data_IF_986178785931
#
_entry.id   IF_986178785931
#
_cell.length_a   1.000
_cell.length_b   1.000
_cell.length_c   1.000
_cell.angle_alpha   90.00
_cell.angle_beta   90.00
_cell.angle_gamma   90.00
#
_symmetry.space_group_name_H-M   'P 1'
#
loop_
_entity.id
_entity.type
_entity.pdbx_description
1 polymer ?
#
# COMPACT_ATOMS: atom_id res chain seq x y z
N UNK A 1 -19.22 1.23 -12.53
CA UNK A 1 -20.63 0.69 -12.92
C UNK A 1 -20.27 -0.91 -13.06
N UNK A 2 -20.85 -1.33 -12.64
CA UNK A 2 -21.01 -3.31 -12.07
C UNK A 2 -22.00 -3.46 -12.32
N UNK A 3 -21.89 -4.48 -13.28
CA UNK A 3 -23.11 -5.10 -13.44
C UNK A 3 -22.78 -6.67 -13.14
N UNK A 4 -23.70 -7.08 -12.00
CA UNK A 4 -23.76 -8.15 -11.70
C UNK A 4 -24.44 -9.35 -12.56
N UNK A 5 -24.20 -10.37 -12.96
CA UNK A 5 -24.71 -11.58 -13.84
C UNK A 5 -24.83 -13.06 -12.78
N UNK A 6 -26.14 -14.12 -12.99
CA UNK A 6 -26.58 -14.81 -12.30
C UNK A 6 -25.96 -16.22 -12.41
N UNK A 7 -25.53 -17.04 -11.67
CA UNK A 7 -25.46 -18.37 -11.98
C UNK A 7 -25.96 -19.05 -12.37
N UNK A 8 -26.34 -20.30 -13.59
CA UNK A 8 -26.54 -21.24 -13.71
C UNK A 8 -25.61 -22.70 -13.94
N UNK A 9 -26.29 -23.22 -13.06
CA UNK A 9 -25.84 -24.38 -12.35
C UNK A 9 -25.71 -25.72 -13.57
N UNK A 10 -24.69 -26.49 -14.09
CA UNK A 10 -24.66 -27.76 -14.75
C UNK A 10 -24.39 -28.84 -13.91
N UNK A 11 -24.66 -30.01 -13.70
CA UNK A 11 -23.80 -31.20 -13.16
C UNK A 11 -23.35 -32.17 -13.96
N UNK A 12 -21.99 -32.69 -13.48
CA UNK A 12 -21.42 -33.88 -13.89
C UNK A 12 -22.42 -34.95 -14.39
N UNK A 13 -21.19 -35.83 -15.20
CA UNK A 13 -21.34 -37.45 -15.54
C UNK A 13 -21.51 -37.71 -17.44
N UNK A 14 -20.67 -38.33 -17.95
CA UNK A 14 -20.09 -39.69 -17.12
C UNK A 14 -19.24 -40.30 -18.89
N UNK A 15 -18.51 -40.80 -18.65
CA UNK A 15 -17.17 -42.22 -19.49
C UNK A 15 -17.65 -42.03 -20.76
N UNK A 16 -16.67 -42.81 -21.77
CA UNK A 16 -15.20 -43.79 -21.46
C UNK A 16 -14.74 -44.64 -23.06
N UNK A 17 -13.62 -44.75 -22.92
CA UNK A 17 -13.49 -45.84 -23.92
C UNK A 17 -13.58 -45.58 -25.33
N UNK A 18 -12.25 -46.22 -25.98
CA UNK A 18 -11.00 -46.59 -25.93
C UNK A 18 -10.56 -47.05 -27.40
N UNK A 19 -9.11 -48.23 -27.05
CA UNK A 19 -8.21 -48.80 -27.87
C UNK A 19 -7.29 -47.85 -29.36
N UNK A 20 -5.83 -48.68 -29.21
CA UNK A 20 -5.69 -49.17 -30.24
C UNK A 20 -4.76 -48.68 -31.25
N UNK A 21 -3.09 -48.80 -31.64
CA UNK A 21 -3.00 -49.55 -32.10
C UNK A 21 -1.28 -49.77 -32.13
N UNK A 22 -0.06 -50.47 -32.21
CA UNK A 22 1.04 -50.08 -32.32
C UNK A 22 1.59 -50.48 -33.50
N UNK A 23 2.66 -49.81 -34.22
CA UNK A 23 3.89 -50.62 -34.37
C UNK A 23 4.99 -49.93 -34.22
N UNK A 24 6.15 -50.69 -34.37
CA UNK A 24 7.77 -50.84 -33.87
C UNK A 24 8.75 -50.80 -35.22
N UNK A 25 9.69 -50.11 -34.92
CA UNK A 25 10.75 -50.49 -35.95
C UNK A 25 11.95 -49.77 -35.88
N UNK A 26 13.50 -50.27 -34.95
CA UNK A 26 14.92 -49.65 -34.70
C UNK A 26 15.44 -50.25 -36.39
N UNK A 27 17.00 -49.58 -36.06
CA UNK A 27 18.24 -48.83 -37.25
C UNK A 27 19.01 -50.48 -37.41
N UNK A 28 20.04 -49.62 -38.44
CA UNK A 28 21.18 -50.24 -37.88
C UNK A 28 21.92 -49.14 -39.19
N UNK A 29 23.35 -48.83 -38.70
CA UNK A 29 24.49 -48.98 -38.59
C UNK A 29 25.81 -48.81 -39.50
N UNK A 30 26.60 -47.74 -38.75
CA UNK A 30 27.95 -47.51 -39.25
C UNK A 30 28.63 -47.78 -40.78
N UNK A 31 29.51 -46.57 -40.69
CA UNK A 31 31.04 -46.94 -41.21
C UNK A 31 31.96 -45.93 -41.93
N UNK A 32 33.37 -45.88 -41.33
CA UNK A 32 33.96 -44.75 -42.05
C UNK A 32 35.23 -45.41 -42.66
N UNK A 33 36.97 -45.22 -43.28
CA UNK A 33 37.10 -43.80 -43.69
C UNK A 33 38.30 -44.23 -44.41
N UNK A 34 39.26 -42.93 -45.44
CA UNK A 34 39.98 -43.45 -45.96
C UNK A 34 40.79 -41.59 -46.23
N UNK A 35 41.80 -40.99 -45.69
CA UNK A 35 43.08 -41.24 -45.61
C UNK A 35 44.12 -40.61 -46.62
N UNK A 36 44.89 -39.63 -46.70
CA UNK A 36 46.57 -39.99 -47.01
C UNK A 36 46.75 -38.26 -47.32
N UNK A 37 47.56 -38.06 -46.26
CA UNK A 37 49.11 -37.40 -46.22
C UNK A 37 49.40 -36.30 -47.16
N UNK A 38 49.88 -35.19 -46.83
CA UNK A 38 51.50 -35.40 -46.86
C UNK A 38 52.17 -33.56 -46.18
N UNK A 39 53.02 -34.16 -45.10
CA UNK A 39 54.14 -33.19 -44.59
C UNK A 39 55.07 -32.26 -45.68
N UNK A 40 55.30 -30.97 -45.19
CA UNK A 40 56.31 -30.87 -44.52
C UNK A 40 56.34 -29.24 -43.78
N UNK A 41 56.62 -29.25 -42.49
CA UNK A 41 57.42 -27.89 -41.77
C UNK A 41 58.47 -27.16 -42.26
N UNK A 42 58.74 -26.13 -41.89
CA UNK A 42 59.75 -25.18 -41.25
C UNK A 42 59.48 -23.97 -40.79
N UNK A 43 59.64 -23.95 -39.97
CA UNK A 43 60.32 -22.47 -39.12
C UNK A 43 59.82 -21.14 -39.54
N UNK A 44 59.70 -19.99 -38.14
CA UNK A 44 59.01 -19.12 -38.60
C UNK A 44 59.61 -17.63 -38.36
N UNK A 45 58.73 -16.98 -39.67
CA UNK A 45 59.19 -15.50 -39.38
C UNK A 45 58.68 -14.67 -38.14
N UNK A 46 59.64 -13.52 -37.79
CA UNK A 46 59.40 -13.08 -36.41
C UNK A 46 57.89 -11.91 -36.20
N UNK A 47 57.51 -11.41 -35.27
CA UNK A 47 56.91 -10.67 -34.77
C UNK A 47 56.35 -9.29 -35.47
N UNK A 48 54.72 -10.12 -35.63
CA UNK A 48 53.73 -8.99 -36.44
C UNK A 48 52.81 -9.14 -34.82
N UNK A 49 53.54 -7.80 -34.34
CA UNK A 49 52.20 -7.35 -33.13
C UNK A 49 50.54 -7.93 -33.59
N UNK A 50 50.02 -8.75 -32.73
CA UNK A 50 48.44 -8.61 -32.86
C UNK A 50 47.75 -7.39 -32.68
N UNK A 51 46.74 -7.32 -33.62
CA UNK A 51 45.96 -5.95 -33.49
C UNK A 51 45.01 -6.29 -32.56
N UNK A 52 45.41 -5.63 -31.20
CA UNK A 52 44.39 -4.81 -30.57
C UNK A 52 43.41 -6.15 -29.70
N UNK A 53 43.72 -6.26 -28.73
CA UNK A 53 42.96 -7.15 -28.08
C UNK A 53 42.54 -5.61 -26.68
N UNK A 54 41.54 -4.83 -27.51
CA UNK A 54 40.60 -3.76 -27.08
C UNK A 54 39.48 -4.98 -27.47
N UNK A 55 39.59 -5.91 -26.47
CA UNK A 55 38.28 -6.69 -25.89
C UNK A 55 37.99 -6.44 -24.51
N UNK A 56 37.33 -5.08 -24.39
CA UNK A 56 36.72 -4.77 -23.47
C UNK A 56 35.18 -5.55 -23.13
N UNK A 57 35.53 -6.37 -22.63
CA UNK A 57 34.35 -7.90 -22.18
C UNK A 57 33.07 -6.39 -21.10
N UNK A 58 32.55 -6.18 -22.09
CA UNK A 58 31.34 -4.84 -21.09
C UNK A 58 30.93 -5.45 -20.07
N UNK A 59 31.40 -5.19 -19.07
CA UNK A 59 31.29 -5.16 -18.00
C UNK A 59 29.80 -5.48 -17.36
N UNK A 60 29.59 -6.83 -16.87
CA UNK A 60 28.25 -7.26 -17.16
C UNK A 60 27.43 -5.64 -15.85
N UNK A 61 26.37 -5.43 -15.84
CA UNK A 61 25.56 -4.49 -15.10
C UNK A 61 25.73 -5.57 -13.35
N UNK A 62 26.21 -5.16 -12.60
CA UNK A 62 26.43 -5.41 -11.32
C UNK A 62 25.39 -5.05 -10.66
N UNK A 63 23.94 -6.24 -10.90
CA UNK A 63 22.49 -6.37 -9.91
C UNK A 63 23.26 -5.94 -8.51
N UNK A 64 22.28 -4.97 -8.35
CA UNK A 64 22.11 -4.32 -6.60
C UNK A 64 20.94 -4.81 -6.29
N UNK A 65 20.88 -5.20 -4.97
CA UNK A 65 19.45 -5.20 -4.03
C UNK A 65 18.84 -5.00 -4.60
N UNK A 66 18.11 -3.73 -4.51
CA UNK A 66 16.69 -2.88 -4.87
C UNK A 66 16.45 -3.78 -6.39
N UNK A 67 17.37 -3.98 -7.35
CA UNK A 67 17.22 -4.41 -8.63
C UNK A 67 17.01 -6.04 -8.54
N UNK A 68 17.23 -6.89 -8.10
CA UNK A 68 17.29 -8.14 -7.54
C UNK A 68 15.88 -8.28 -6.92
N UNK A 69 15.75 -7.62 -5.99
CA UNK A 69 14.09 -7.41 -5.20
C UNK A 69 12.99 -6.56 -6.64
N UNK A 70 13.27 -5.74 -7.36
CA UNK A 70 12.23 -5.51 -8.26
C UNK A 70 11.98 -6.62 -9.36
N UNK A 71 13.33 -7.22 -9.95
CA UNK A 71 12.97 -8.44 -10.85
C UNK A 71 12.02 -9.43 -10.17
N UNK A 72 12.27 -9.73 -8.92
CA UNK A 72 11.38 -10.88 -8.38
C UNK A 72 9.71 -10.53 -8.89
N UNK A 73 9.50 -9.35 -7.97
CA UNK A 73 8.19 -8.77 -8.40
C UNK A 73 7.47 -8.80 -9.31
N UNK A 74 8.39 -8.02 -10.19
CA UNK A 74 7.98 -8.07 -11.78
C UNK A 74 7.89 -9.76 -12.58
N UNK A 75 8.23 -10.25 -12.02
CA UNK A 75 8.49 -11.60 -12.46
C UNK A 75 7.09 -12.36 -11.71
N UNK A 76 6.99 -11.93 -10.73
CA UNK A 76 5.79 -12.90 -10.54
C UNK A 76 4.18 -12.17 -10.53
N UNK A 77 4.24 -10.69 -10.63
CA UNK A 77 3.23 -9.96 -11.27
C UNK A 77 3.20 -10.35 -12.91
N UNK A 78 3.82 -10.23 -13.77
CA UNK A 78 3.79 -10.78 -15.00
C UNK A 78 3.71 -12.18 -14.99
N UNK A 79 3.89 -13.24 -14.49
CA UNK A 79 2.93 -14.37 -14.11
C UNK A 79 1.59 -14.30 -14.08
N UNK A 80 0.97 -13.54 -13.18
CA UNK A 80 -0.16 -13.43 -12.79
C UNK A 80 -0.92 -12.86 -13.66
N UNK A 81 -0.47 -11.71 -14.32
CA UNK A 81 -1.37 -11.28 -15.52
C UNK A 81 -1.56 -12.19 -17.12
N UNK A 82 0.15 -12.88 -16.90
CA UNK A 82 -0.05 -14.19 -17.89
C UNK A 82 -1.41 -15.03 -17.46
N UNK A 83 -1.68 -15.49 -16.42
CA UNK A 83 -2.57 -16.46 -15.67
C UNK A 83 -3.92 -15.63 -16.30
N UNK A 84 -4.33 -14.19 -16.28
CA UNK A 84 -5.55 -13.69 -16.41
C UNK A 84 -5.51 -13.28 -18.14
N UNK A 85 -4.42 -13.13 -18.71
CA UNK A 85 -4.65 -12.65 -20.32
C UNK A 85 -4.24 -14.02 -21.28
N UNK A 86 -3.84 -15.00 -20.72
CA UNK A 86 -3.40 -15.93 -21.92
C UNK A 86 -4.74 -16.97 -21.56
N UNK A 87 -5.77 -17.18 -20.44
CA UNK A 87 -6.75 -17.39 -20.46
C UNK A 87 -7.94 -17.06 -21.62
N UNK A 88 -7.80 -15.59 -21.79
CA UNK A 88 -8.68 -15.33 -23.17
C UNK A 88 -7.66 -14.28 -24.52
N UNK A 89 -7.34 -14.94 -24.55
CA UNK A 89 -6.24 -14.50 -25.99
C UNK A 89 -7.02 -13.68 -26.83
N UNK A 90 -7.77 -13.68 -27.34
CA UNK A 90 -8.36 -13.24 -27.72
C UNK A 90 -9.39 -11.92 -27.49
N UNK A 91 -9.25 -12.00 -26.38
CA UNK A 91 -10.61 -10.93 -25.80
C UNK A 91 -10.22 -9.28 -25.58
N UNK A 92 -10.90 -8.71 -26.28
CA UNK A 92 -10.69 -7.30 -25.58
C UNK A 92 -10.68 -6.36 -24.66
N UNK A 93 -11.08 -7.41 -23.72
CA UNK A 93 -11.23 -6.69 -22.39
C UNK A 93 -11.68 -8.05 -21.44
N UNK A 94 -11.12 -8.33 -20.12
CA UNK A 94 -11.27 -8.73 -19.39
C UNK A 94 -12.06 -8.39 -18.62
N UNK A 95 -13.28 -9.19 -18.01
CA UNK A 95 -13.93 -8.51 -16.85
C UNK A 95 -13.38 -9.16 -15.30
N UNK A 96 -12.98 -8.22 -14.87
CA UNK A 96 -12.09 -8.87 -13.24
C UNK A 96 -13.40 -8.74 -11.90
N UNK A 97 -13.69 -9.53 -11.23
CA UNK A 97 -14.94 -9.85 -10.17
C UNK A 97 -14.13 -9.62 -9.20
N UNK A 98 -14.75 -8.32 -8.38
CA UNK A 98 -14.37 -8.62 -7.02
C UNK A 98 -15.14 -9.48 -6.10
N UNK A 99 -14.60 -10.21 -5.28
CA UNK A 99 -15.24 -11.49 -4.71
C UNK A 99 -15.62 -10.47 -3.18
N UNK A 100 -16.59 -9.60 -3.26
CA UNK A 100 -17.61 -9.12 -2.14
C UNK A 100 -17.67 -10.03 -1.15
N UNK A 101 -18.57 -10.84 -1.23
CA UNK A 101 -19.24 -11.55 -0.16
C UNK A 101 -17.26 -12.59 0.68
N UNK A 102 -16.78 -12.90 0.01
CA UNK A 102 -15.53 -13.21 0.73
C UNK A 102 -15.03 -12.17 1.78
N UNK A 103 -14.94 -11.13 0.85
CA UNK A 103 -14.06 -9.70 1.64
C UNK A 103 -15.09 -9.20 3.18
N UNK A 104 -16.57 -9.09 2.96
CA UNK A 104 -17.51 -8.96 4.44
C UNK A 104 -17.62 -9.65 5.26
N UNK A 105 -17.70 -11.22 4.42
CA UNK A 105 -17.42 -12.55 5.90
C UNK A 105 -15.73 -12.07 6.82
N UNK A 106 -14.77 -12.03 5.75
CA UNK A 106 -13.50 -11.66 6.40
C UNK A 106 -13.59 -10.43 7.42
N UNK A 107 -13.82 -9.26 7.35
CA UNK A 107 -14.04 -7.71 7.96
C UNK A 107 -14.93 -8.05 8.94
N UNK A 108 -16.13 -8.85 9.08
CA UNK A 108 -17.28 -9.22 9.76
C UNK A 108 -17.07 -10.07 11.40
N UNK A 109 -15.94 -11.16 10.72
CA UNK A 109 -15.44 -11.92 11.54
C UNK A 109 -14.60 -11.33 12.01
N UNK A 110 -13.11 -10.55 11.66
CA UNK A 110 -12.56 -10.25 12.21
C UNK A 110 -12.69 -8.85 13.50
N UNK A 111 -14.19 -8.32 13.41
CA UNK A 111 -14.53 -7.39 14.18
C UNK A 111 -14.94 -8.11 15.00
N UNK A 112 -15.39 -9.27 15.62
CA UNK A 112 -15.85 -9.80 16.51
C UNK A 112 -14.51 -10.81 16.94
N UNK A 113 -14.02 -11.35 16.47
CA UNK A 113 -12.36 -12.31 17.22
C UNK A 113 -12.31 -12.44 16.17
N UNK A 114 -10.38 -12.25 16.73
CA UNK A 114 -9.15 -12.19 15.98
C UNK A 114 -8.06 -13.06 16.46
N UNK A 115 -7.42 -13.73 15.73
CA UNK A 115 -6.56 -14.61 15.96
C UNK A 115 -5.42 -14.15 17.10
N UNK A 116 -4.93 -15.01 17.96
CA UNK A 116 -3.39 -14.25 18.98
C UNK A 116 -2.82 -14.23 17.97
N UNK A 117 -2.24 -13.91 16.88
CA UNK A 117 -1.03 -13.62 15.83
C UNK A 117 -1.33 -12.04 16.05
N UNK A 118 -2.32 -11.53 15.95
CA UNK A 118 -2.64 -9.73 16.62
C UNK A 118 -2.43 -9.18 17.71
N UNK A 119 -1.78 -10.02 18.67
CA UNK A 119 -0.62 -8.93 19.56
C UNK A 119 -0.03 -8.16 19.42
N UNK A 120 0.56 -7.88 18.14
CA UNK A 120 1.30 -7.38 17.74
C UNK A 120 0.52 -5.83 17.16
N UNK A 121 -0.80 -5.95 17.30
CA UNK A 121 -1.55 -4.71 16.99
C UNK A 121 -2.46 -4.70 17.94
N UNK A 122 -2.20 -4.96 19.35
CA UNK A 122 -2.82 -4.44 20.89
C UNK A 122 -3.03 -3.00 21.19
N UNK A 123 -2.47 -2.51 20.65
CA UNK A 123 -2.02 -1.29 20.66
C UNK A 123 -2.56 -0.71 19.02
N UNK A 124 -2.96 -0.91 18.48
CA UNK A 124 -3.65 -0.40 16.75
C UNK A 124 -5.22 -1.22 17.24
N UNK A 125 -6.23 -1.64 18.00
CA UNK A 125 -7.42 -1.83 17.84
C UNK A 125 -8.17 -0.89 17.25
N UNK A 126 -8.17 0.55 17.77
CA UNK A 126 -9.52 1.31 17.27
C UNK A 126 -8.75 1.32 15.38
N UNK A 127 -7.86 1.29 15.23
CA UNK A 127 -6.93 1.27 13.56
C UNK A 127 -7.58 0.06 13.54
N UNK A 128 -7.85 -1.23 13.69
CA UNK A 128 -8.99 -2.58 13.68
C UNK A 128 -10.12 -2.11 13.05
N UNK A 129 -10.47 -1.48 14.28
CA UNK A 129 -11.91 -1.09 14.16
C UNK A 129 -12.30 -0.25 12.93
N UNK A 130 -11.38 0.88 12.35
CA UNK A 130 -11.68 1.71 11.50
C UNK A 130 -11.23 0.79 9.96
N UNK A 131 -10.44 -0.15 9.96
CA UNK A 131 -9.89 -0.51 8.98
C UNK A 131 -11.08 -1.30 8.11
N UNK A 132 -11.79 -2.38 8.90
CA UNK A 132 -13.35 -3.12 8.75
C UNK A 132 -14.11 -2.25 8.70
N UNK A 133 -14.62 -1.47 9.20
CA UNK A 133 -15.83 -0.76 9.10
C UNK A 133 -16.05 -0.03 8.36
N UNK A 134 -14.62 0.72 7.72
CA UNK A 134 -14.18 1.43 6.38
C UNK A 134 -14.31 0.71 5.36
N UNK A 135 -13.84 -0.54 5.58
CA UNK A 135 -13.88 -1.28 4.70
C UNK A 135 -15.45 -2.31 4.07
N UNK A 136 -16.12 -2.96 4.78
CA UNK A 136 -17.61 -3.06 4.88
C UNK A 136 -18.75 -1.87 4.17
N UNK A 137 -18.12 -0.74 4.95
CA UNK A 137 -19.09 0.80 4.37
C UNK A 137 -18.90 0.95 2.48
N UNK A 138 -16.91 0.55 2.52
CA UNK A 138 -17.01 0.71 0.86
C UNK A 138 -17.44 -0.70 -0.34
N UNK A 139 -17.98 -1.67 0.78
CA UNK A 139 -18.78 -2.15 0.13
C UNK A 139 -19.97 -2.46 -0.25
N UNK A 140 -20.95 -1.54 0.29
CA UNK A 140 -22.03 -1.06 0.96
C UNK A 140 -22.67 -2.23 1.81
N UNK A 141 -22.13 -2.59 2.81
CA UNK A 141 -22.53 -3.12 3.80
C UNK A 141 -23.27 -2.17 5.28
N UNK A 142 -23.92 -2.84 5.92
CA UNK A 142 -24.70 -2.22 6.78
C UNK A 142 -23.71 -3.22 8.12
N UNK A 143 -23.54 -2.87 9.22
CA UNK A 143 -23.00 -3.04 10.37
C UNK A 143 -24.53 -4.31 11.18
N UNK A 144 -24.47 -4.98 11.98
CA UNK A 144 -25.81 -4.90 12.94
C UNK A 144 -25.82 -4.48 14.04
N UNK A 145 -27.12 -4.23 14.60
CA UNK A 145 -26.97 -2.93 15.91
C UNK A 145 -26.15 -3.74 16.66
N UNK A 146 -26.42 -4.64 17.20
CA UNK A 146 -25.44 -5.51 18.20
C UNK A 146 -24.42 -5.12 17.81
N UNK A 147 -23.26 -5.54 16.53
CA UNK A 147 -22.55 -5.35 16.54
C UNK A 147 -21.59 -3.70 16.87
N UNK A 148 -22.53 -2.81 16.17
CA UNK A 148 -22.81 -1.22 16.45
C UNK A 148 -21.94 -0.96 17.42
N UNK A 149 -23.41 -1.71 18.57
CA UNK A 149 -22.76 -1.24 19.85
C UNK A 149 -21.83 -1.59 20.88
N UNK A 150 -21.69 -2.69 20.33
CA UNK A 150 -20.58 -3.27 20.65
C UNK A 150 -18.75 -2.81 20.79
N UNK A 151 -19.29 -2.02 19.47
CA UNK A 151 -17.65 -1.00 18.83
C UNK A 151 -17.81 0.05 19.78
N UNK A 152 -19.09 0.67 19.27
CA UNK A 152 -19.19 2.07 20.34
C UNK A 152 -18.50 2.11 21.95
N UNK A 153 -19.18 0.69 22.60
CA UNK A 153 -18.49 0.71 23.91
C UNK A 153 -17.44 0.44 23.79
N UNK A 154 -16.64 -0.04 23.42
CA UNK A 154 -14.97 -1.04 23.02
C UNK A 154 -14.98 0.60 22.73
N UNK A 155 -15.06 1.43 21.74
CA UNK A 155 -13.92 2.70 21.70
C UNK A 155 -14.55 3.80 22.99
N UNK A 156 -15.63 3.58 23.38
CA UNK A 156 -15.84 4.23 24.67
C UNK A 156 -14.68 4.24 26.07
N UNK A 157 -14.42 2.80 26.05
CA UNK A 157 -13.56 2.19 27.09
C UNK A 157 -11.88 2.52 26.57
N UNK A 158 -11.75 3.15 25.42
CA UNK A 158 -10.75 3.46 24.69
C UNK A 158 -10.01 4.79 24.76
N UNK A 159 -11.04 5.36 24.85
CA UNK A 159 -11.36 6.99 25.31
C UNK A 159 -10.59 7.32 26.70
N UNK A 160 -9.42 8.46 26.86
CA UNK A 160 -8.66 8.72 28.35
C UNK A 160 -9.56 9.77 28.75
N UNK A 161 -9.68 9.65 29.93
CA UNK A 161 -10.60 10.87 30.81
C UNK A 161 -9.88 12.45 30.20
N UNK A 162 -8.78 12.36 30.44
CA UNK A 162 -8.66 13.68 29.73
C UNK A 162 -8.19 14.17 28.24
N UNK A 163 -8.44 12.80 27.45
CA UNK A 163 -8.91 13.12 25.92
C UNK A 163 -8.18 12.53 25.04
N UNK A 164 -8.74 12.37 23.83
CA UNK A 164 -8.19 11.24 23.13
C UNK A 164 -8.43 9.75 23.34
N UNK A 165 -8.33 9.09 22.02
CA UNK A 165 -8.10 7.51 22.38
C UNK A 165 -7.33 6.78 22.40
N UNK A 166 -6.88 5.72 23.60
CA UNK A 166 -5.79 5.09 22.82
C UNK A 166 -5.93 4.07 22.40
N UNK A 167 -4.70 2.92 22.28
CA UNK A 167 -4.76 1.55 21.12
C UNK A 167 -5.31 0.80 21.78
N UNK A 168 -5.92 0.80 22.92
CA UNK A 168 -7.09 -0.29 23.60
C UNK A 168 -7.23 0.17 25.27
N UNK A 169 -8.21 -0.52 25.54
CA UNK A 169 -8.51 0.07 27.44
C UNK A 169 -7.48 0.27 28.05
N UNK A 170 -7.48 1.38 28.85
CA UNK A 170 -6.34 2.08 29.68
C UNK A 170 -4.84 2.11 29.33
N UNK A 171 -4.63 2.22 28.21
CA UNK A 171 -3.73 2.85 27.25
C UNK A 171 -3.47 4.35 27.36
N UNK A 172 -2.52 4.88 27.09
CA UNK A 172 -2.45 6.37 26.78
C UNK A 172 -3.33 6.73 25.60
N UNK A 173 -3.59 8.01 25.53
CA UNK A 173 -4.21 8.55 23.86
C UNK A 173 -3.14 8.56 23.08
N UNK A 174 -3.36 8.75 22.05
CA UNK A 174 -2.48 9.15 20.42
C UNK A 174 -3.21 9.20 19.79
N UNK A 175 -2.90 10.40 19.06
CA UNK A 175 -3.02 11.11 17.93
C UNK A 175 -4.08 9.64 16.64
N UNK A 176 -2.86 8.98 15.94
CA UNK A 176 -3.64 8.05 15.21
C UNK A 176 -4.79 6.85 15.52
N UNK A 177 -4.68 7.27 17.15
CA UNK A 177 -5.39 5.84 17.21
C UNK A 177 -6.80 6.87 17.38
N UNK A 178 -6.48 7.56 17.98
CA UNK A 178 -8.17 8.86 18.11
C UNK A 178 -8.69 9.81 16.88
N UNK A 179 -8.02 9.75 15.16
CA UNK A 179 -8.15 9.46 14.17
C UNK A 179 -8.84 8.29 13.96
N UNK A 180 -8.55 6.93 14.09
CA UNK A 180 -9.27 5.61 14.11
C UNK A 180 -10.61 5.33 14.75
N UNK A 181 -10.51 6.03 16.10
CA UNK A 181 -11.97 5.62 16.76
C UNK A 181 -12.81 6.99 16.27
N UNK A 182 -12.63 7.35 15.79
CA UNK A 182 -13.35 8.85 15.22
C UNK A 182 -14.14 8.66 13.98
N UNK A 183 -12.80 8.14 13.28
CA UNK A 183 -13.60 7.98 11.56
C UNK A 183 -14.26 6.61 11.64
N UNK A 184 -14.11 5.86 12.75
CA UNK A 184 -15.09 4.45 12.36
C UNK A 184 -16.30 4.86 13.41
N UNK A 185 -16.36 5.61 14.81
CA UNK A 185 -17.61 6.56 15.20
C UNK A 185 -18.56 6.78 14.27
N UNK A 186 -17.66 8.00 13.36
CA UNK A 186 -18.25 8.96 12.08
C UNK A 186 -18.61 7.87 10.74
N UNK A 187 -17.90 6.71 10.41
CA UNK A 187 -18.71 5.78 9.55
C UNK A 187 -19.90 5.04 9.77
N UNK A 188 -19.79 4.79 11.26
CA UNK A 188 -21.14 3.90 11.54
C UNK A 188 -22.63 5.53 11.79
N UNK A 189 -22.11 6.51 11.77
CA UNK A 189 -23.30 7.38 11.94
C UNK A 189 -24.24 7.39 12.56
N UNK A 190 -24.46 6.33 13.30
CA UNK A 190 -25.52 6.59 14.16
C UNK A 190 -25.49 7.55 15.15
N UNK A 191 -26.54 7.84 16.31
CA UNK A 191 -26.58 9.26 16.94
C UNK A 191 -26.25 9.00 18.17
N UNK A 192 -26.45 7.27 18.85
CA UNK A 192 -25.30 6.46 19.73
C UNK A 192 -23.85 7.00 19.39
N UNK A 193 -23.06 6.44 18.12
CA UNK A 193 -21.87 6.43 17.80
C UNK A 193 -21.52 8.16 17.35
N UNK A 194 -22.02 8.79 17.27
CA UNK A 194 -21.32 10.46 17.30
C UNK A 194 -21.58 10.94 18.36
N UNK A 195 -22.36 10.82 19.57
CA UNK A 195 -22.46 11.87 20.59
C UNK A 195 -21.73 11.01 21.76
N UNK A 196 -21.13 10.08 21.01
CA UNK A 196 -19.87 9.08 22.20
C UNK A 196 -18.59 10.13 22.39
N UNK A 197 -18.61 10.56 21.10
CA UNK A 197 -17.07 11.74 20.95
C UNK A 197 -17.42 13.22 21.73
N UNK A 198 -16.70 12.97 22.47
CA UNK A 198 -16.29 14.34 23.40
C UNK A 198 -15.05 14.84 23.02
N UNK A 199 -15.73 15.97 22.10
CA UNK A 199 -15.26 17.35 21.36
C UNK A 199 -14.53 18.05 22.49
N UNK A 200 -15.06 18.32 23.60
CA UNK A 200 -13.90 19.23 24.02
C UNK A 200 -12.67 18.60 25.34
N UNK A 201 -12.68 17.27 24.96
CA UNK A 201 -11.55 16.52 25.31
C UNK A 201 -10.95 16.43 24.25
N UNK A 202 -11.18 15.50 23.04
CA UNK A 202 -10.28 15.89 22.13
C UNK A 202 -9.74 17.24 21.73
N UNK A 203 -10.45 18.13 21.61
CA UNK A 203 -10.18 19.79 21.71
C UNK A 203 -8.63 19.83 22.94
N UNK A 204 -8.67 19.40 24.28
CA UNK A 204 -7.70 19.66 25.01
C UNK A 204 -6.63 18.68 24.73
N UNK A 205 -6.63 17.54 24.86
CA UNK A 205 -5.43 16.68 23.63
C UNK A 205 -4.76 17.36 22.81
N UNK A 206 -5.78 17.76 22.09
CA UNK A 206 -4.50 18.06 20.78
C UNK A 206 -3.87 19.13 21.06
N UNK A 207 -4.72 20.15 21.62
CA UNK A 207 -3.35 21.52 22.73
C UNK A 207 -2.59 21.01 23.41
N UNK A 208 -2.63 19.73 23.80
CA UNK A 208 -1.44 18.94 25.14
C UNK A 208 -0.28 18.36 24.06
N UNK A 209 -0.84 17.78 22.55
CA UNK A 209 -0.12 17.44 21.48
C UNK A 209 0.56 18.59 20.74
N UNK A 210 0.25 20.24 21.14
CA UNK A 210 0.64 21.06 20.12
C UNK A 210 1.88 21.15 20.25
N UNK A 211 3.29 21.78 19.34
CA UNK A 211 4.31 21.37 19.81
C UNK A 211 4.56 22.71 19.06
N UNK A 212 5.84 23.44 19.87
CA UNK A 212 6.39 24.84 19.31
C UNK A 212 6.86 25.14 17.74
N UNK A 213 7.13 23.74 17.03
CA UNK A 213 7.23 24.02 16.10
C UNK A 213 6.36 24.07 15.08
N UNK A 214 5.18 23.85 15.80
CA UNK A 214 3.75 24.06 14.76
C UNK A 214 3.30 22.97 14.29
N UNK A 215 3.81 21.79 14.57
CA UNK A 215 3.60 20.67 14.06
C UNK A 215 2.64 19.92 15.39
N UNK A 216 2.04 18.86 15.56
CA UNK A 216 2.05 18.09 16.61
C UNK A 216 2.66 16.77 17.00
N UNK A 217 2.55 16.55 18.76
CA UNK A 217 3.00 15.13 18.79
C UNK A 217 1.89 14.22 18.89
N UNK A 218 2.45 13.25 18.71
CA UNK A 218 1.54 11.71 17.97
C UNK A 218 0.82 11.22 19.77
N UNK A 219 1.65 11.43 20.53
CA UNK A 219 1.36 11.24 22.39
C UNK A 219 2.05 12.05 23.28
N UNK A 220 1.64 12.38 24.30
CA UNK A 220 3.19 12.68 25.09
C UNK A 220 3.80 12.27 25.40
N UNK A 221 5.15 12.76 25.16
CA UNK A 221 6.65 12.33 24.93
C UNK A 221 7.07 11.35 23.64
N UNK A 222 6.29 11.50 22.54
CA UNK A 222 5.93 11.04 21.40
C UNK A 222 6.61 12.03 20.53
N UNK A 223 6.43 10.84 19.21
CA UNK A 223 7.48 11.50 18.02
C UNK A 223 6.19 12.56 17.34
N UNK A 224 7.38 13.64 16.34
CA UNK A 224 6.76 14.21 15.98
C UNK A 224 6.76 14.30 14.58
N UNK A 225 6.23 14.29 13.88
CA UNK A 225 6.02 14.00 12.34
C UNK A 225 4.59 14.05 11.57
N UNK A 226 4.45 14.46 10.34
CA UNK A 226 3.42 14.75 9.34
C UNK A 226 2.26 13.81 9.55
N UNK A 227 2.10 12.63 10.15
CA UNK A 227 0.87 12.05 10.47
C UNK A 227 0.22 12.48 11.62
N UNK A 228 0.58 13.33 12.70
CA UNK A 228 0.19 13.64 14.05
C UNK A 228 -0.39 14.93 13.33
N UNK A 229 0.17 15.86 12.27
CA UNK A 229 -0.59 16.84 12.04
C UNK A 229 -1.59 16.52 10.99
N UNK A 230 -1.75 15.50 9.98
CA UNK A 230 -3.26 15.33 9.78
C UNK A 230 -3.91 14.45 10.09
N UNK A 231 -3.90 13.79 11.40
CA UNK A 231 -4.38 13.28 12.12
C UNK A 231 -5.41 13.66 13.08
N UNK A 232 -4.42 14.67 13.75
CA UNK A 232 -5.08 16.03 14.27
C UNK A 232 -5.75 16.93 13.82
N UNK A 233 -5.94 17.67 12.39
CA UNK A 233 -5.94 18.22 11.71
C UNK A 233 -7.81 17.79 11.28
N UNK A 234 -7.75 16.71 10.72
CA UNK A 234 -8.45 15.92 10.56
C UNK A 234 -9.68 15.45 11.47
N UNK A 235 -9.83 15.18 12.09
CA UNK A 235 -10.30 14.60 13.22
C UNK A 235 -10.99 15.74 14.18
N UNK A 236 -10.03 17.39 14.04
CA UNK A 236 -10.65 18.55 14.43
C UNK A 236 -11.82 19.33 13.31
N UNK A 237 -11.33 19.40 12.12
CA UNK A 237 -11.94 19.37 11.51
C UNK A 237 -13.54 18.75 11.04
N UNK A 238 -13.36 17.24 11.18
CA UNK A 238 -14.51 16.62 10.84
C UNK A 238 -15.24 17.13 12.22
N UNK A 239 -14.90 17.23 13.32
CA UNK A 239 -15.81 17.22 14.62
C UNK A 239 -15.96 18.77 14.99
N UNK A 240 -15.33 19.56 14.08
CA UNK A 240 -16.17 21.02 14.02
C UNK A 240 -15.33 21.83 15.30
N UNK A 241 -13.73 21.63 15.88
CA UNK A 241 -13.08 21.38 16.83
C UNK A 241 -12.39 22.61 16.39
N UNK A 242 -11.43 22.83 14.98
CA UNK A 242 -10.95 23.15 14.09
C UNK A 242 -10.75 24.60 14.82
N UNK A 243 -9.76 25.57 15.16
CA UNK A 243 -9.77 26.98 15.26
C UNK A 243 -7.52 27.13 14.88
N UNK A 244 -8.10 28.68 15.04
CA UNK A 244 -6.38 29.15 14.90
C UNK A 244 -5.37 28.65 15.55
N UNK A 245 -5.75 28.60 16.74
CA UNK A 245 -4.93 27.59 17.83
C UNK A 245 -4.00 26.53 17.26
N UNK A 246 -4.92 25.77 17.17
CA UNK A 246 -4.63 24.16 16.81
C UNK A 246 -4.10 24.11 15.09
N UNK A 247 -4.35 25.06 14.08
CA UNK A 247 -3.89 25.73 12.78
C UNK A 247 -2.78 26.28 13.22
N UNK A 248 -2.74 27.25 13.91
CA UNK A 248 -1.18 27.71 13.71
C UNK A 248 0.29 27.00 13.15
N UNK A 249 1.06 27.11 12.52
CA UNK A 249 1.96 26.96 12.01
C UNK A 249 2.03 25.64 11.60
N UNK A 250 1.22 25.05 11.83
CA UNK A 250 1.24 23.57 10.98
C UNK A 250 1.45 23.88 9.19
N UNK A 251 1.01 24.38 8.50
CA UNK A 251 1.84 24.23 6.73
C UNK A 251 2.70 24.75 6.72
N UNK A 252 3.28 25.66 8.06
CA UNK A 252 4.97 26.07 7.59
C UNK A 252 5.54 24.83 8.22
N UNK A 253 5.10 23.86 9.15
CA UNK A 253 5.67 22.68 9.25
C UNK A 253 5.97 21.73 8.30
N UNK A 254 4.80 21.25 7.64
CA UNK A 254 4.63 20.37 6.58
C UNK A 254 5.46 20.99 5.28
N UNK A 255 5.16 21.92 4.61
CA UNK A 255 6.33 22.62 3.87
C UNK A 255 7.46 22.59 4.08
N UNK A 256 8.26 22.43 5.36
CA UNK A 256 9.51 22.12 5.51
C UNK A 256 10.09 21.16 5.39
N UNK A 257 8.39 19.97 5.45
CA UNK A 257 8.95 18.63 4.79
C UNK A 257 8.79 18.11 3.58
N UNK A 258 8.49 18.93 2.63
CA UNK A 258 8.72 18.95 1.56
C UNK A 258 10.31 18.84 0.99
N UNK A 259 10.21 17.57 -0.06
CA UNK A 259 11.60 17.26 -0.28
C UNK A 259 12.38 17.83 -1.61
N UNK A 260 13.37 17.86 -2.09
CA UNK A 260 13.96 17.70 -3.63
C UNK A 260 13.62 17.09 -4.55
N UNK A 261 12.54 15.98 -4.05
CA UNK A 261 12.24 14.94 -4.91
C UNK A 261 10.22 15.24 -5.56
N UNK A 262 9.85 16.40 -4.80
CA UNK A 262 8.67 16.94 -4.72
C UNK A 262 7.61 16.15 -4.00
N UNK A 263 7.85 14.75 -3.16
CA UNK A 263 6.87 14.79 -2.66
C UNK A 263 7.04 15.09 -1.07
N UNK A 264 6.45 14.70 0.01
CA UNK A 264 6.56 14.98 1.40
C UNK A 264 7.19 14.11 2.16
N UNK A 265 8.14 14.20 3.16
CA UNK A 265 8.34 13.51 4.12
C UNK A 265 7.81 13.26 5.61
N UNK A 266 8.21 12.34 6.54
CA UNK A 266 7.43 11.93 7.84
C UNK A 266 8.04 13.59 8.44
N UNK A 267 9.59 13.85 8.43
CA UNK A 267 10.19 14.86 8.92
C UNK A 267 10.91 15.91 8.11
N UNK A 268 11.41 16.98 8.54
CA UNK A 268 12.09 17.81 7.53
C UNK A 268 13.60 17.17 7.03
N UNK A 269 14.11 17.60 6.07
CA UNK A 269 15.07 16.60 5.51
C UNK A 269 15.36 14.73 5.22
N UNK A 270 14.20 14.35 5.56
CA UNK A 270 13.67 12.79 5.38
C UNK A 270 13.34 12.55 4.09
N UNK A 271 13.14 11.14 3.48
CA UNK A 271 12.96 11.26 2.03
C UNK A 271 11.61 11.18 2.07
N UNK A 272 11.19 11.64 0.80
CA UNK A 272 9.65 11.69 0.39
C UNK A 272 8.92 10.33 0.32
N UNK A 273 7.91 9.92 0.65
CA UNK A 273 6.86 9.03 1.11
C UNK A 273 5.40 9.14 0.86
N UNK A 274 4.74 7.99 0.18
CA UNK A 274 3.35 8.54 -0.36
C UNK A 274 2.40 8.44 0.97
N UNK A 275 2.36 7.90 2.10
CA UNK A 275 1.90 8.17 3.39
C UNK A 275 1.88 9.19 3.73
N UNK A 276 3.19 10.08 4.40
CA UNK A 276 3.39 11.18 4.35
C UNK A 276 3.20 12.45 3.47
N UNK A 277 3.07 12.07 2.13
CA UNK A 277 2.66 13.17 1.17
C UNK A 277 1.23 12.79 1.12
N UNK A 278 0.41 11.62 1.62
CA UNK A 278 -0.93 11.90 1.70
C UNK A 278 -1.05 12.75 2.54
N UNK A 279 -0.66 12.59 4.23
CA UNK A 279 -0.68 13.06 5.35
C UNK A 279 -0.66 14.84 5.15
N UNK A 280 0.14 15.40 5.10
CA UNK A 280 0.66 16.89 4.57
C UNK A 280 -0.37 17.20 3.69
N UNK A 281 -0.22 16.81 2.22
CA UNK A 281 -1.24 17.12 1.26
C UNK A 281 -2.67 17.54 1.91
N UNK A 282 -3.25 16.35 2.80
CA UNK A 282 -4.87 16.69 2.90
C UNK A 282 -4.49 17.43 4.12
N UNK A 283 -4.10 17.72 5.31
CA UNK A 283 -3.66 19.01 6.11
C UNK A 283 -3.87 20.06 5.35
N UNK A 284 -2.63 20.20 4.45
CA UNK A 284 -2.99 21.86 3.87
C UNK A 284 -3.90 22.04 3.33
N UNK A 285 -5.22 20.97 2.61
CA UNK A 285 -5.85 21.54 2.04
C UNK A 285 -7.40 21.89 3.35
N UNK A 286 -7.27 21.04 4.50
CA UNK A 286 -8.00 20.77 5.21
C UNK A 286 -7.39 22.90 6.14
N UNK A 287 -6.53 22.69 6.09
CA UNK A 287 -6.27 24.41 6.80
C UNK A 287 -6.02 25.68 5.32
N UNK A 288 -6.76 25.08 4.32
CA UNK A 288 -6.94 25.60 2.87
C UNK A 288 -4.91 26.55 3.07
N UNK A 289 -4.12 26.13 3.27
CA UNK A 289 -2.60 26.31 2.40
C UNK A 289 -2.38 25.71 1.66
N UNK A 290 -2.05 24.85 0.77
CA UNK A 290 -1.90 24.27 -0.49
C UNK A 290 -1.12 24.85 -1.33
N UNK A 291 -1.13 26.29 -1.46
CA UNK A 291 0.20 27.27 -1.81
C UNK A 291 1.45 27.28 -1.25
N UNK A 292 1.47 27.04 -0.13
CA UNK A 292 2.75 26.75 0.12
C UNK A 292 3.69 26.12 0.10
N UNK A 293 2.93 24.95 -0.79
CA UNK A 293 3.69 23.69 -1.55
C UNK A 293 4.03 23.98 -2.92
N UNK A 294 5.09 23.36 -3.59
CA UNK A 294 5.76 23.13 -4.31
C UNK A 294 5.06 21.96 -5.39
N UNK A 295 3.11 22.91 -5.45
CA UNK A 295 2.70 21.93 -6.69
C UNK A 295 2.85 20.75 -7.43
N UNK A 296 3.77 21.72 -9.02
CA UNK A 296 4.19 21.16 -9.83
C UNK A 296 5.38 19.66 -9.94
N UNK A 297 6.33 20.36 -8.71
CA UNK A 297 7.09 19.29 -8.26
C UNK A 297 6.41 17.82 -7.75
N UNK A 298 5.40 18.08 -6.74
CA UNK A 298 4.47 17.31 -5.75
C UNK A 298 3.85 15.93 -6.82
N UNK A 299 2.92 16.82 -7.63
CA UNK A 299 2.53 16.34 -9.02
C UNK A 299 3.18 15.55 -9.90
N UNK A 300 4.55 15.95 -10.21
CA UNK A 300 5.59 15.13 -10.76
C UNK A 300 5.65 13.90 -9.83
N UNK A 301 5.95 14.54 -8.89
CA UNK A 301 7.01 12.97 -7.68
C UNK A 301 5.92 12.00 -7.85
N UNK A 302 4.17 12.43 -7.61
CA UNK A 302 3.52 11.25 -7.79
C UNK A 302 2.91 10.52 -8.80
N UNK A 303 3.12 11.18 -9.75
CA UNK A 303 2.82 10.70 -11.08
C UNK A 303 3.98 9.13 -11.20
N UNK A 304 5.19 9.74 -11.15
CA UNK A 304 6.33 8.42 -11.09
C UNK A 304 6.64 7.66 -9.90
N UNK A 305 5.25 7.52 -9.35
CA UNK A 305 5.07 6.39 -8.40
C UNK A 305 4.10 5.22 -8.71
N UNK A 306 3.24 5.36 -9.95
CA UNK A 306 3.04 4.09 -10.69
C UNK A 306 4.18 3.47 -11.55
N UNK A 307 3.98 2.00 -10.72
CA UNK A 307 5.14 1.52 -11.49
C UNK A 307 4.89 0.17 -12.98
N UNK A 308 5.25 -0.20 -13.53
CA UNK A 308 5.50 -1.36 -14.41
C UNK A 308 4.02 -1.89 -14.14
N UNK A 309 4.17 -2.86 -12.86
CA UNK A 309 2.91 -3.39 -12.47
C UNK A 309 1.58 -2.86 -12.58
N UNK A 310 1.82 -1.46 -12.57
CA UNK A 310 0.55 -0.47 -12.62
C UNK A 310 -0.21 -0.19 -11.18
N UNK A 311 0.20 -0.90 -9.75
CA UNK A 311 0.03 -0.33 -8.74
C UNK A 311 1.19 0.75 -8.82
N UNK A 312 1.63 1.52 -7.01
CA UNK A 312 1.78 2.20 -6.56
C UNK A 312 3.21 1.78 -5.66
N UNK A 313 4.17 2.73 -5.37
CA UNK A 313 4.71 2.64 -4.58
C UNK A 313 5.66 3.94 -4.06
N UNK A 314 5.69 3.61 -2.58
CA UNK A 314 5.62 3.97 -1.61
C UNK A 314 6.71 5.12 -1.52
N UNK A 315 8.07 4.75 -2.33
CA UNK A 315 9.62 5.70 -2.71
C UNK A 315 10.29 5.32 -3.87
N UNK A 316 10.86 6.13 -3.97
CA UNK A 316 11.63 5.94 -5.44
C UNK A 316 12.71 4.94 -4.91
N UNK A 317 12.55 4.10 -6.08
CA UNK A 317 13.27 2.44 -5.98
C UNK A 317 12.80 1.44 -4.43
N UNK A 318 11.71 1.37 -4.49
CA UNK A 318 11.09 0.50 -3.70
C UNK A 318 9.96 0.08 -3.99
N UNK A 319 9.52 -1.10 -3.70
CA UNK A 319 8.47 -2.13 -4.65
C UNK A 319 7.33 -1.71 -4.55
N UNK A 320 6.36 -2.13 -5.08
CA UNK A 320 5.38 -1.86 -5.55
C UNK A 320 4.14 -2.24 -4.50
N UNK A 321 3.18 -1.65 -3.78
CA UNK A 321 2.47 -2.46 -2.46
C UNK A 321 0.92 -2.12 -2.97
N UNK A 322 0.13 -2.71 -2.79
CA UNK A 322 -1.70 -2.25 -2.70
C UNK A 322 -2.21 -1.25 -1.63
N UNK A 323 -1.21 -1.11 -0.92
CA UNK A 323 -1.90 -0.12 0.19
C UNK A 323 -1.74 1.33 -0.32
N UNK A 324 -0.91 1.67 -1.20
CA UNK A 324 -0.42 2.74 -2.03
C UNK A 324 -1.51 3.18 -2.89
N UNK A 325 -2.69 2.56 -3.47
CA UNK A 325 -3.37 2.86 -3.58
C UNK A 325 -4.55 3.90 -3.34
N UNK A 326 -4.25 3.43 -2.04
CA UNK A 326 -5.11 5.17 -1.40
C UNK A 326 -3.28 6.22 -1.07
N UNK A 327 -3.06 6.23 -0.47
CA UNK A 327 -1.70 6.87 -0.20
C UNK A 327 -1.24 7.58 -1.46
N UNK A 328 -1.24 7.16 -2.75
CA UNK A 328 -0.66 7.56 -3.94
C UNK A 328 -1.73 8.17 -4.57
N UNK A 329 -2.82 7.34 -4.99
CA UNK A 329 -4.15 7.78 -5.95
C UNK A 329 -4.63 9.01 -5.84
N UNK A 330 -4.88 8.83 -4.44
CA UNK A 330 -5.93 10.41 -3.57
C UNK A 330 -5.34 11.65 -3.94
N UNK A 331 -3.85 11.51 -4.40
CA UNK A 331 -3.10 13.01 -4.28
C UNK A 331 -3.33 13.46 -5.87
N UNK A 332 -4.17 12.79 -6.56
CA UNK A 332 -4.58 13.13 -8.14
C UNK A 332 -6.23 13.38 -8.28
N UNK A 333 -6.94 13.56 -7.60
CA UNK A 333 -7.85 14.15 -7.57
C UNK A 333 -8.47 14.88 -6.71
#
# INVERSE_FOLDING_TARGET
MVRLSLRSSRPHGDRARSSGTQRSGGPPASAAPMDSSSQPQPQSPPAGGDPSEDGAAAELPRLTVTLVEQMKVEARVADIYRVLFDAAPNAKSAMLELWRDQHVKYLTKGLRHLAPSFHVLDANRPWLCYWMVHGLALLDETLDDDLENDIVDFLSRCQDKHGGYGGGPGQLPHLATSYAAVNTLVTIGSERALSSIKRDNLYKFMLLMKDKSGAFRMHDGGEIDVRACYTAISVASLVNILDDELAKGVGNYIASCQTYEGGIAGEPSAEAHGGYTFCGLAAMVLLNEVEKLDLPSLIGWVAFRQGVECGFQGRTNKLVDGCYSFWQELLLL
#
